data_IF_131410790624
#
_entry.id   IF_131410790624
#
_cell.length_a   1.000
_cell.length_b   1.000
_cell.length_c   1.000
_cell.angle_alpha   90.00
_cell.angle_beta   90.00
_cell.angle_gamma   90.00
#
_symmetry.space_group_name_H-M   'P 1'
#
loop_
_entity.id
_entity.type
_entity.pdbx_description
1 polymer ?
#
# COMPACT_ATOMS: atom_id res chain seq x y z
N UNK A 1 -24.25 -8.23 -50.80
CA UNK A 1 -23.46 -9.65 -50.98
C UNK A 1 -22.08 -9.08 -51.20
N UNK A 2 -21.21 -10.61 -50.65
CA UNK A 2 -19.83 -10.50 -50.22
C UNK A 2 -19.65 -10.41 -48.76
N UNK A 3 -19.54 -11.26 -47.74
CA UNK A 3 -18.73 -12.68 -47.72
C UNK A 3 -17.87 -12.39 -47.56
N UNK A 4 -17.13 -12.86 -46.24
CA UNK A 4 -15.84 -13.14 -45.36
C UNK A 4 -14.30 -13.64 -45.82
N UNK A 5 -13.17 -13.41 -45.46
CA UNK A 5 -12.67 -14.66 -44.28
C UNK A 5 -12.37 -14.13 -43.41
N UNK A 6 -12.64 -14.62 -42.29
CA UNK A 6 -11.63 -15.97 -41.70
C UNK A 6 -10.62 -15.88 -41.48
N UNK A 7 -9.40 -15.94 -40.51
CA UNK A 7 -8.45 -16.20 -40.41
C UNK A 7 -8.41 -16.87 -39.16
N UNK A 8 -8.80 -18.40 -39.10
CA UNK A 8 -8.17 -19.08 -38.54
C UNK A 8 -6.91 -19.32 -37.75
N UNK A 9 -7.22 -19.97 -36.96
CA UNK A 9 -6.62 -20.83 -35.58
C UNK A 9 -4.80 -21.47 -36.08
N UNK A 10 -4.07 -20.79 -35.30
CA UNK A 10 -2.99 -21.54 -35.52
C UNK A 10 -2.83 -22.58 -34.08
N UNK A 11 -3.34 -23.90 -34.07
CA UNK A 11 -2.98 -24.76 -33.27
C UNK A 11 -1.42 -24.79 -33.55
N UNK A 12 -0.64 -24.90 -32.02
CA UNK A 12 1.07 -25.71 -32.16
C UNK A 12 0.56 -26.89 -31.28
N UNK A 13 0.27 -27.54 -31.52
CA UNK A 13 0.89 -28.88 -30.82
C UNK A 13 2.59 -29.10 -30.59
N UNK A 14 2.92 -29.73 -29.31
CA UNK A 14 4.05 -30.01 -28.85
C UNK A 14 5.82 -29.20 -29.18
N UNK A 15 5.84 -28.72 -28.06
CA UNK A 15 7.28 -28.89 -27.60
C UNK A 15 7.31 -27.93 -26.01
N UNK A 16 7.79 -29.13 -25.41
CA UNK A 16 9.04 -29.23 -24.07
C UNK A 16 8.96 -27.81 -23.42
N UNK A 17 8.74 -28.79 -22.17
CA UNK A 17 8.92 -27.58 -20.80
C UNK A 17 10.32 -26.70 -20.86
N UNK A 18 10.03 -24.97 -21.15
CA UNK A 18 10.98 -24.05 -20.38
C UNK A 18 10.51 -22.94 -20.57
N UNK A 19 10.77 -22.30 -19.21
CA UNK A 19 10.49 -21.33 -18.26
C UNK A 19 10.09 -19.81 -18.92
N UNK A 20 8.96 -18.99 -18.59
CA UNK A 20 8.42 -17.63 -19.81
C UNK A 20 9.75 -16.66 -19.28
N UNK A 21 10.24 -16.64 -20.21
CA UNK A 21 11.17 -15.30 -20.30
C UNK A 21 10.64 -14.54 -21.53
N UNK A 22 10.54 -13.14 -21.53
CA UNK A 22 10.22 -12.34 -22.93
C UNK A 22 9.35 -11.59 -23.21
N UNK A 23 8.86 -10.41 -22.71
CA UNK A 23 7.64 -9.43 -24.00
C UNK A 23 8.63 -8.12 -24.30
N UNK A 24 9.69 -7.87 -25.18
CA UNK A 24 10.04 -6.04 -25.41
C UNK A 24 9.09 -6.18 -26.39
N UNK A 25 8.70 -4.70 -26.74
CA UNK A 25 8.59 -3.54 -27.72
C UNK A 25 8.23 -2.26 -27.06
N UNK A 26 9.08 -1.46 -27.27
CA UNK A 26 8.33 -0.14 -28.23
C UNK A 26 9.51 0.66 -28.26
N UNK A 27 9.89 1.43 -29.54
CA UNK A 27 11.04 2.01 -29.99
C UNK A 27 10.32 3.80 -30.03
N UNK A 28 11.32 4.40 -29.83
CA UNK A 28 11.13 5.93 -29.57
C UNK A 28 10.54 6.59 -30.82
N UNK A 29 9.47 7.47 -30.12
CA UNK A 29 9.34 8.54 -31.11
C UNK A 29 9.39 9.60 -29.99
N UNK A 30 9.77 10.80 -30.10
CA UNK A 30 9.93 12.38 -29.61
C UNK A 30 9.58 13.40 -30.71
N UNK A 31 9.39 14.39 -30.88
CA UNK A 31 8.88 15.41 -29.76
C UNK A 31 7.39 16.14 -30.51
N UNK A 32 6.46 16.56 -29.80
CA UNK A 32 6.83 19.08 -30.04
C UNK A 32 6.45 19.25 -28.86
N UNK A 33 6.91 20.82 -28.79
CA UNK A 33 6.67 21.52 -28.02
C UNK A 33 5.21 22.68 -27.90
N UNK A 34 4.71 22.99 -27.00
CA UNK A 34 4.82 24.24 -26.75
C UNK A 34 3.06 25.02 -26.19
N UNK A 35 2.73 25.24 -24.94
CA UNK A 35 2.30 26.38 -24.91
C UNK A 35 2.10 27.15 -23.03
N UNK A 36 3.13 28.62 -23.12
CA UNK A 36 2.81 29.54 -22.61
C UNK A 36 1.69 29.58 -21.47
N UNK A 37 2.26 30.44 -20.21
CA UNK A 37 1.83 30.49 -18.97
C UNK A 37 0.33 31.50 -18.61
N UNK A 38 0.25 30.92 -17.73
CA UNK A 38 -0.91 31.90 -17.57
C UNK A 38 -0.59 32.54 -15.66
N UNK A 39 -0.44 33.89 -15.45
CA UNK A 39 -0.12 34.20 -14.25
C UNK A 39 -0.89 34.00 -13.48
N UNK A 40 -0.94 33.37 -11.74
CA UNK A 40 -2.02 33.65 -11.05
C UNK A 40 -0.92 34.10 -9.44
N UNK A 41 -2.50 35.80 -9.09
CA UNK A 41 -2.18 36.50 -8.10
C UNK A 41 -1.92 35.62 -7.34
N UNK A 42 -0.52 36.24 -6.02
CA UNK A 42 -0.31 36.01 -4.79
C UNK A 42 -1.42 36.01 -3.77
N UNK A 43 -2.24 35.61 -3.17
CA UNK A 43 -3.12 35.65 -1.88
C UNK A 43 -1.72 35.66 -0.19
N UNK A 44 -2.00 36.69 -0.13
CA UNK A 44 -1.04 36.88 1.55
C UNK A 44 -1.47 35.74 2.56
N UNK A 45 -0.67 34.99 2.79
CA UNK A 45 -0.22 33.91 4.18
C UNK A 45 -0.77 34.88 5.37
N UNK A 46 -1.56 34.27 6.19
CA UNK A 46 -2.36 34.44 7.60
C UNK A 46 -1.09 34.25 8.58
N UNK A 47 0.33 34.69 8.60
CA UNK A 47 1.17 35.10 9.89
C UNK A 47 1.38 36.24 9.88
N UNK A 48 0.80 36.86 11.11
CA UNK A 48 1.48 38.06 11.36
C UNK A 48 0.64 37.99 12.93
N UNK A 49 1.80 37.99 13.69
CA UNK A 49 1.63 37.92 15.64
C UNK A 49 1.44 37.20 16.44
N UNK A 50 2.39 36.42 17.13
CA UNK A 50 2.10 35.63 18.03
C UNK A 50 3.23 34.68 18.51
N UNK A 51 4.28 35.63 19.43
CA UNK A 51 5.88 35.06 20.44
C UNK A 51 5.23 33.95 20.93
N UNK A 52 5.28 32.67 19.83
CA UNK A 52 5.47 30.95 20.72
C UNK A 52 7.09 30.60 20.58
N UNK A 53 6.88 30.13 21.97
CA UNK A 53 8.31 29.64 22.27
C UNK A 53 8.97 28.83 21.73
N UNK A 54 10.09 29.08 20.96
CA UNK A 54 10.52 28.21 19.79
C UNK A 54 10.62 26.44 20.24
N UNK A 55 10.01 26.07 20.19
CA UNK A 55 9.95 24.16 20.80
C UNK A 55 10.67 24.03 19.49
N UNK A 56 12.07 23.69 19.65
CA UNK A 56 13.13 22.34 18.81
C UNK A 56 12.59 21.61 17.80
N UNK A 57 12.14 22.07 16.77
CA UNK A 57 11.34 20.80 15.64
C UNK A 57 12.44 19.43 16.45
N UNK A 58 11.78 18.70 16.26
CA UNK A 58 12.00 17.16 16.69
C UNK A 58 12.95 16.70 15.22
N UNK A 59 13.79 16.14 15.05
CA UNK A 59 14.61 15.93 13.64
C UNK A 59 14.25 14.31 13.89
N UNK A 60 13.78 13.66 12.92
CA UNK A 60 13.28 12.77 12.88
C UNK A 60 14.14 12.04 11.64
N UNK A 61 14.62 10.56 11.87
CA UNK A 61 15.24 9.90 11.03
C UNK A 61 14.49 8.77 10.26
N UNK A 62 13.27 9.07 8.96
CA UNK A 62 12.47 7.91 8.88
C UNK A 62 13.44 6.83 8.18
N UNK A 63 13.44 5.62 7.87
CA UNK A 63 14.11 4.33 7.58
C UNK A 63 13.35 3.79 7.17
N UNK A 64 13.18 3.36 5.12
CA UNK A 64 12.96 2.60 4.34
C UNK A 64 14.31 2.13 3.48
N UNK A 65 15.29 1.06 4.16
CA UNK A 65 16.28 0.94 3.16
C UNK A 65 15.80 0.06 2.04
N UNK A 66 15.18 -0.87 1.66
CA UNK A 66 14.87 -1.22 0.82
C UNK A 66 13.63 -0.87 -0.36
N UNK A 67 13.56 0.81 -0.05
CA UNK A 67 12.29 1.12 -0.34
C UNK A 67 10.65 0.41 -0.66
N UNK A 68 10.51 -0.53 -0.13
CA UNK A 68 9.33 -1.07 -0.05
C UNK A 68 7.64 -0.48 -0.14
N UNK A 69 7.80 0.75 0.27
CA UNK A 69 6.32 1.27 0.91
C UNK A 69 6.58 3.09 0.23
N UNK A 70 7.13 2.96 -0.70
CA UNK A 70 7.61 4.87 -0.99
C UNK A 70 6.38 5.65 -1.14
N UNK A 71 5.26 5.25 -1.32
CA UNK A 71 4.36 6.24 -1.24
C UNK A 71 3.91 6.32 0.24
N UNK A 72 3.53 5.15 1.21
CA UNK A 72 3.72 5.94 2.05
C UNK A 72 4.50 6.59 2.86
N UNK A 73 5.79 6.17 2.59
CA UNK A 73 7.35 7.22 3.37
C UNK A 73 6.86 8.26 2.93
N UNK A 74 6.58 8.89 2.22
CA UNK A 74 6.50 9.97 1.00
C UNK A 74 5.29 10.93 2.04
N UNK A 75 4.08 10.48 2.48
CA UNK A 75 3.19 10.93 2.92
C UNK A 75 3.42 11.18 4.52
N UNK A 76 3.72 10.04 5.20
CA UNK A 76 3.92 10.26 6.39
C UNK A 76 5.23 11.38 6.53
N UNK A 77 6.07 10.97 5.85
CA UNK A 77 7.38 12.39 5.94
C UNK A 77 7.11 13.74 5.62
N UNK A 78 5.83 14.03 4.82
CA UNK A 78 5.42 15.03 4.62
C UNK A 78 4.68 15.64 5.31
N UNK A 79 3.57 14.92 6.41
CA UNK A 79 2.67 14.97 7.15
C UNK A 79 3.76 15.28 8.51
N UNK A 80 4.64 14.36 9.15
CA UNK A 80 5.15 15.00 10.04
C UNK A 80 6.20 16.14 9.63
N UNK A 81 6.62 16.54 8.53
CA UNK A 81 7.32 17.91 8.33
C UNK A 81 5.99 19.01 8.36
N UNK A 82 5.04 19.09 7.84
CA UNK A 82 3.68 20.05 8.07
C UNK A 82 3.89 20.38 9.29
N UNK A 83 3.72 19.15 9.85
CA UNK A 83 3.24 19.02 11.71
C UNK A 83 4.40 19.82 12.57
N UNK A 84 5.87 20.44 11.78
CA UNK A 84 7.06 20.77 12.41
C UNK A 84 7.93 20.01 12.74
N UNK A 85 8.18 18.89 12.16
CA UNK A 85 9.21 17.85 12.32
C UNK A 85 10.35 18.34 11.34
N UNK A 86 11.95 17.96 11.32
CA UNK A 86 12.65 17.79 10.43
C UNK A 86 12.87 16.59 10.14
N UNK A 87 12.64 16.77 8.98
CA UNK A 87 12.39 14.65 8.73
C UNK A 87 13.76 14.70 7.67
N UNK A 88 14.39 13.87 8.04
CA UNK A 88 15.65 12.68 6.67
C UNK A 88 14.68 11.44 6.52
N UNK A 89 14.16 11.24 5.08
CA UNK A 89 13.76 9.63 4.76
C UNK A 89 15.42 9.22 4.39
N UNK A 90 15.56 8.45 4.87
CA UNK A 90 17.16 7.38 4.27
C UNK A 90 16.19 5.82 3.88
N UNK A 91 16.82 6.15 2.65
CA UNK A 91 16.06 4.88 1.62
C UNK A 91 17.47 4.51 0.41
N UNK A 92 16.75 3.69 -0.26
CA UNK A 92 17.26 3.17 -1.94
C UNK A 92 16.38 3.75 -3.17
N UNK A 93 16.73 3.30 -3.95
CA UNK A 93 16.34 3.72 -4.93
C UNK A 93 14.91 2.95 -5.43
N UNK A 94 13.76 3.65 -5.68
CA UNK A 94 12.61 2.55 -6.35
C UNK A 94 12.81 2.32 -7.32
N UNK A 95 12.24 1.29 -7.26
CA UNK A 95 12.40 -0.04 -8.96
C UNK A 95 11.24 0.16 -9.29
N UNK A 96 10.31 -0.28 -9.15
CA UNK A 96 9.02 0.16 -10.03
C UNK A 96 8.30 1.02 -10.46
N UNK A 97 8.64 2.21 -10.69
CA UNK A 97 8.17 3.62 -11.35
C UNK A 97 9.22 4.17 -10.07
N UNK A 98 8.50 5.78 -10.45
CA UNK A 98 8.79 7.11 -9.67
C UNK A 98 8.35 7.31 -8.41
N UNK A 99 9.65 7.28 -7.50
CA UNK A 99 9.15 7.53 -6.29
C UNK A 99 8.64 9.45 -6.33
N UNK A 100 7.35 9.03 -5.21
CA UNK A 100 7.01 10.46 -5.17
C UNK A 100 8.28 11.67 -4.58
N UNK A 101 8.18 13.06 -5.19
CA UNK A 101 9.28 13.83 -5.01
C UNK A 101 9.09 14.35 -3.33
N UNK A 102 10.32 14.69 -2.60
CA UNK A 102 10.16 15.21 -1.10
C UNK A 102 9.03 16.49 -0.92
N UNK A 103 8.11 16.36 -0.12
CA UNK A 103 7.76 17.71 0.37
C UNK A 103 7.82 18.14 1.54
N UNK A 104 8.50 19.61 2.07
CA UNK A 104 8.53 19.68 2.55
C UNK A 104 9.99 19.01 3.85
N UNK A 105 10.40 17.50 3.55
CA UNK A 105 11.47 16.88 3.89
C UNK A 105 12.26 16.73 3.25
N UNK A 106 13.95 15.78 3.59
CA UNK A 106 15.01 15.53 2.65
C UNK A 106 14.70 13.80 2.43
N UNK A 107 15.49 13.55 1.40
CA UNK A 107 15.25 12.01 1.35
C UNK A 107 17.02 12.12 0.38
N UNK A 108 17.47 10.73 1.14
CA UNK A 108 19.02 10.42 0.64
C UNK A 108 18.62 8.66 0.73
N UNK A 109 19.20 8.82 -0.87
CA UNK A 109 19.34 7.53 -1.06
C UNK A 109 20.60 6.56 -0.82
N UNK A 110 20.71 6.18 0.43
CA UNK A 110 21.98 5.82 1.22
C UNK A 110 21.90 4.31 0.74
N UNK A 111 20.69 3.53 0.57
CA UNK A 111 21.10 2.42 0.66
C UNK A 111 21.47 1.43 -0.91
N UNK A 112 21.95 0.73 -0.64
CA UNK A 112 21.41 -0.62 -2.29
C UNK A 112 22.18 0.27 -3.24
N UNK A 113 23.06 1.61 -2.97
CA UNK A 113 23.85 2.33 -4.36
C UNK A 113 24.36 1.47 -5.63
N UNK A 114 25.08 0.26 -5.77
CA UNK A 114 24.87 -0.15 -6.78
C UNK A 114 23.60 -1.41 -7.38
N UNK A 115 23.74 -2.12 -5.98
CA UNK A 115 22.31 -3.09 -6.55
C UNK A 115 20.93 -2.80 -6.86
N UNK A 116 21.02 -1.75 -6.44
CA UNK A 116 20.07 -0.70 -7.05
C UNK A 116 19.63 -0.45 -8.69
N UNK A 117 21.14 0.54 -8.97
CA UNK A 117 21.39 0.86 -10.11
C UNK A 117 21.83 -0.23 -11.39
N UNK A 118 22.53 -1.35 -11.06
CA UNK A 118 23.03 -2.29 -11.72
C UNK A 118 22.02 -2.93 -12.50
N UNK A 119 22.15 -3.26 -13.60
CA UNK A 119 20.66 -4.36 -14.93
C UNK A 119 19.98 -4.88 -14.25
N UNK A 120 18.46 -4.74 -14.08
CA UNK A 120 17.44 -5.70 -14.36
C UNK A 120 17.56 -6.60 -12.77
N UNK A 121 18.03 -8.44 -13.54
CA UNK A 121 17.59 -9.59 -12.78
C UNK A 121 18.89 -10.04 -12.72
N UNK A 122 19.62 -9.21 -12.72
CA UNK A 122 21.40 -10.13 -12.85
C UNK A 122 21.40 -10.68 -11.51
N UNK A 123 21.75 -12.47 -11.31
CA UNK A 123 21.85 -13.17 -10.43
C UNK A 123 22.87 -12.41 -8.87
N UNK A 124 23.95 -11.27 -9.42
CA UNK A 124 24.88 -10.75 -8.53
C UNK A 124 24.45 -9.72 -8.11
N UNK A 125 23.49 -9.43 -8.10
CA UNK A 125 22.90 -8.68 -7.03
C UNK A 125 21.76 -9.09 -5.96
N UNK A 126 21.70 -9.84 -6.03
CA UNK A 126 21.59 -10.34 -4.37
C UNK A 126 22.89 -10.04 -3.59
N UNK A 127 23.84 -11.02 -3.83
CA UNK A 127 25.04 -10.96 -3.18
C UNK A 127 25.80 -9.71 -2.86
N UNK A 128 25.45 -8.69 -3.80
CA UNK A 128 25.97 -7.43 -4.15
C UNK A 128 24.81 -7.06 -2.67
N UNK A 129 23.52 -6.80 -3.01
CA UNK A 129 22.93 -6.67 -1.86
C UNK A 129 23.11 -6.76 -0.55
N UNK A 130 23.65 -7.96 -0.09
CA UNK A 130 24.14 -8.47 0.76
C UNK A 130 25.01 -8.05 1.74
N UNK A 131 26.55 -7.80 0.59
CA UNK A 131 27.55 -6.71 0.69
C UNK A 131 27.06 -5.51 1.27
N UNK A 132 26.22 -4.82 0.11
CA UNK A 132 26.01 -3.59 0.81
C UNK A 132 25.31 -2.93 1.94
N UNK A 133 24.08 -4.16 2.29
CA UNK A 133 23.10 -3.90 3.37
C UNK A 133 24.05 -3.30 4.87
N UNK A 134 25.32 -4.53 5.13
CA UNK A 134 26.31 -3.30 6.28
C UNK A 134 26.49 -2.27 6.05
N UNK A 135 27.15 -1.78 4.96
CA UNK A 135 27.48 -0.61 5.06
C UNK A 135 26.55 0.40 5.27
N UNK A 136 25.12 0.16 4.55
CA UNK A 136 24.11 1.32 4.66
C UNK A 136 23.70 1.26 6.15
N UNK A 137 23.67 0.13 6.50
CA UNK A 137 23.49 0.09 7.87
C UNK A 137 24.50 1.06 8.85
N UNK A 138 25.79 1.06 8.62
CA UNK A 138 26.93 1.35 9.45
C UNK A 138 26.49 3.20 9.20
N UNK A 139 26.71 3.31 7.50
CA UNK A 139 26.19 4.56 7.72
C UNK A 139 24.84 5.39 7.69
N UNK A 140 24.00 4.69 8.20
CA UNK A 140 22.71 5.13 8.69
C UNK A 140 23.09 5.56 10.65
N UNK A 141 23.92 4.60 11.30
CA UNK A 141 24.36 4.79 12.25
C UNK A 141 25.24 6.13 12.71
N UNK A 142 25.78 6.81 11.54
CA UNK A 142 26.56 7.92 11.42
C UNK A 142 25.68 9.69 11.51
N UNK A 143 24.01 9.14 10.90
CA UNK A 143 23.19 10.42 10.86
C UNK A 143 22.92 10.63 12.30
N UNK A 144 22.57 11.90 12.56
CA UNK A 144 22.25 12.36 14.11
C UNK A 144 20.84 12.82 13.78
N UNK A 145 19.85 12.89 14.91
CA UNK A 145 18.31 12.88 14.61
C UNK A 145 18.19 12.51 16.11
N UNK A 146 17.04 12.91 16.89
CA UNK A 146 16.18 12.61 17.95
C UNK A 146 15.59 11.93 18.38
N UNK A 147 15.19 11.12 16.76
CA UNK A 147 14.50 9.72 16.67
C UNK A 147 15.07 9.20 15.29
N UNK A 148 14.77 7.88 15.93
CA UNK A 148 15.24 7.04 14.38
C UNK A 148 13.83 5.97 13.84
N UNK A 149 12.85 6.45 13.53
CA UNK A 149 11.75 5.48 12.87
C UNK A 149 11.96 4.60 11.60
N UNK A 150 11.70 3.36 12.15
CA UNK A 150 12.46 2.36 10.84
C UNK A 150 10.69 1.93 10.02
N UNK A 151 10.73 1.36 9.45
CA UNK A 151 9.75 1.11 8.26
C UNK A 151 9.82 -0.18 7.92
N UNK A 152 11.13 -0.60 7.36
CA UNK A 152 10.81 -1.99 6.72
C UNK A 152 12.58 -2.70 6.90
N UNK A 153 12.59 -3.61 8.12
CA UNK A 153 14.27 -4.50 7.87
C UNK A 153 14.32 -5.40 6.78
N UNK A 154 15.10 -5.30 5.40
CA UNK A 154 14.69 -5.94 4.52
C UNK A 154 15.75 -7.53 4.80
N UNK A 155 16.04 -7.84 5.67
CA UNK A 155 16.86 -9.11 5.81
C UNK A 155 17.30 -9.34 7.81
N UNK A 156 15.68 -10.06 7.99
CA UNK A 156 15.91 -10.32 9.25
C UNK A 156 16.76 -10.75 10.05
N UNK A 157 17.58 -12.02 9.49
CA UNK A 157 18.48 -12.74 9.76
C UNK A 157 19.74 -11.65 10.24
N UNK A 158 20.46 -11.38 9.10
CA UNK A 158 21.06 -10.50 9.38
C UNK A 158 20.88 -8.82 9.91
N UNK A 159 19.60 -8.41 9.93
CA UNK A 159 19.37 -7.30 10.87
C UNK A 159 19.50 -7.69 12.10
N UNK A 160 19.06 -9.20 12.49
CA UNK A 160 19.08 -9.60 13.92
C UNK A 160 20.33 -9.12 14.38
N UNK A 161 21.29 -9.51 13.88
CA UNK A 161 23.18 -9.79 14.17
C UNK A 161 23.78 -7.95 14.17
N UNK A 162 22.97 -7.32 12.68
CA UNK A 162 23.70 -6.05 12.68
C UNK A 162 23.31 -4.83 13.70
N UNK A 163 21.58 -5.15 13.31
CA UNK A 163 20.99 -3.77 13.53
C UNK A 163 20.92 -3.29 14.70
N UNK A 164 21.20 -2.50 15.16
CA UNK A 164 21.34 -1.64 16.75
C UNK A 164 20.98 -0.26 16.43
N UNK A 165 19.53 0.08 17.16
CA UNK A 165 19.60 1.40 16.95
C UNK A 165 20.47 1.82 18.04
N UNK A 166 20.89 3.18 17.85
CA UNK A 166 22.11 4.48 18.73
C UNK A 166 21.31 5.37 19.45
N UNK A 167 19.76 5.71 18.90
CA UNK A 167 18.54 6.48 19.02
C UNK A 167 17.77 6.05 19.39
N UNK A 168 16.62 6.98 20.28
CA UNK A 168 15.51 6.27 21.18
C UNK A 168 14.58 5.86 19.24
N UNK A 169 13.85 5.40 19.43
CA UNK A 169 13.36 4.23 18.51
C UNK A 169 12.15 3.66 18.25
N UNK A 170 11.85 3.74 17.14
CA UNK A 170 10.56 3.62 16.60
C UNK A 170 10.10 2.50 15.62
N UNK A 171 9.67 1.22 15.61
CA UNK A 171 9.74 0.35 14.54
C UNK A 171 7.95 0.15 14.03
N UNK A 172 7.70 0.54 12.37
CA UNK A 172 6.16 0.34 11.50
C UNK A 172 5.98 -1.28 11.50
N UNK A 173 5.26 -1.92 11.97
CA UNK A 173 5.13 -3.31 11.82
C UNK A 173 3.82 -3.29 10.55
N UNK A 174 4.39 -2.76 9.45
CA UNK A 174 3.40 -2.82 8.24
C UNK A 174 2.50 -4.55 7.52
N UNK A 175 3.95 -5.33 8.02
CA UNK A 175 3.58 -6.90 7.72
C UNK A 175 3.59 -7.24 9.73
N UNK A 176 2.75 -7.99 10.22
CA UNK A 176 3.43 -8.44 11.84
C UNK A 176 4.30 -9.20 11.94
N UNK A 177 4.37 -10.41 11.16
CA UNK A 177 5.08 -11.03 10.72
C UNK A 177 5.29 -11.46 8.92
N UNK A 178 6.10 -11.09 8.63
CA UNK A 178 6.75 -10.77 7.18
C UNK A 178 6.12 -12.65 7.00
N UNK A 179 5.69 -12.95 5.62
CA UNK A 179 4.88 -14.19 5.47
C UNK A 179 6.15 -15.02 5.10
N UNK A 180 7.29 -14.75 4.58
CA UNK A 180 8.51 -15.41 3.89
C UNK A 180 8.84 -16.10 5.17
N UNK A 181 9.10 -14.97 6.45
CA UNK A 181 9.56 -15.54 7.87
C UNK A 181 8.75 -15.59 9.11
N UNK A 182 7.65 -15.92 8.58
CA UNK A 182 6.49 -15.84 9.85
C UNK A 182 6.75 -16.93 10.76
N UNK A 183 7.24 -18.25 10.14
CA UNK A 183 7.58 -19.04 10.39
C UNK A 183 8.56 -19.00 12.16
N UNK A 184 9.33 -18.07 11.92
CA UNK A 184 10.76 -17.48 12.64
C UNK A 184 9.92 -16.62 13.40
N UNK A 185 8.97 -16.73 14.29
CA UNK A 185 8.29 -15.79 15.33
C UNK A 185 9.33 -15.04 16.60
N UNK A 186 10.30 -16.15 16.81
CA UNK A 186 11.29 -16.07 17.60
C UNK A 186 12.79 -15.25 17.20
N UNK A 187 12.43 -14.93 16.07
CA UNK A 187 13.82 -13.75 15.11
C UNK A 187 12.89 -12.37 15.59
N UNK A 188 11.81 -12.36 15.32
CA UNK A 188 10.97 -11.09 14.93
C UNK A 188 10.92 -10.73 16.68
N UNK A 189 10.50 -11.44 17.28
CA UNK A 189 10.34 -11.12 18.20
C UNK A 189 11.91 -10.22 19.32
N UNK A 190 12.63 -11.18 18.50
CA UNK A 190 14.35 -10.47 18.75
C UNK A 190 14.67 -9.28 18.40
N UNK A 191 13.87 -9.22 17.25
CA UNK A 191 14.20 -7.91 16.32
C UNK A 191 12.93 -6.79 17.32
N UNK A 192 11.95 -6.81 17.02
CA UNK A 192 11.13 -6.28 17.76
C UNK A 192 11.21 -5.45 19.45
N UNK A 193 11.59 -6.57 19.90
CA UNK A 193 12.64 -6.11 21.75
C UNK A 193 13.46 -4.87 21.58
N UNK A 194 14.21 -4.74 20.54
CA UNK A 194 15.23 -3.82 19.84
C UNK A 194 14.58 -1.67 20.08
N UNK A 195 13.57 -2.03 19.56
CA UNK A 195 12.71 -0.75 19.88
C UNK A 195 12.52 -0.57 20.92
N UNK A 196 12.47 0.85 21.25
CA UNK A 196 11.36 1.41 22.21
C UNK A 196 10.02 1.56 22.25
N UNK A 197 9.65 1.31 20.65
CA UNK A 197 7.83 1.69 20.47
C UNK A 197 7.94 0.51 19.21
N UNK A 198 7.29 0.13 18.97
CA UNK A 198 6.28 0.00 17.83
C UNK A 198 4.79 -0.28 17.34
N UNK A 199 4.77 0.32 16.26
CA UNK A 199 3.85 1.08 15.67
C UNK A 199 2.85 0.10 15.11
N UNK A 200 1.73 -0.38 15.07
CA UNK A 200 0.96 -1.49 14.78
C UNK A 200 0.02 -0.50 14.10
N UNK A 201 -0.84 -1.27 12.70
CA UNK A 201 -2.61 -0.32 12.16
C UNK A 201 -3.49 -0.46 12.66
N UNK A 202 -3.86 -1.39 13.83
CA UNK A 202 -4.89 -2.29 14.28
C UNK A 202 -5.08 -2.32 15.43
N UNK A 203 -5.81 -2.54 16.11
CA UNK A 203 -5.71 -3.54 17.89
C UNK A 203 -5.76 -4.97 17.50
N UNK A 204 -6.40 -5.51 16.36
CA UNK A 204 -5.73 -6.83 16.01
C UNK A 204 -4.42 -7.26 15.97
N UNK A 205 -3.74 -6.35 15.37
CA UNK A 205 -2.56 -6.29 15.20
C UNK A 205 -1.19 -6.35 16.69
N UNK A 206 -2.26 -5.16 17.57
CA UNK A 206 -1.56 -5.41 18.50
C UNK A 206 -1.69 -6.26 19.62
N UNK A 207 -3.33 -7.34 19.77
CA UNK A 207 -3.27 -8.39 20.22
C UNK A 207 -2.39 -9.61 19.75
N UNK A 208 -2.27 -9.65 18.12
CA UNK A 208 -1.80 -10.53 17.74
C UNK A 208 0.24 -10.55 17.85
N UNK A 209 0.39 -9.29 17.89
CA UNK A 209 2.02 -9.49 18.23
C UNK A 209 2.31 -9.59 20.09
N UNK A 210 1.27 -9.18 20.95
CA UNK A 210 1.42 -8.97 22.65
C UNK A 210 0.97 -10.53 22.57
N UNK A 211 0.71 -11.54 21.99
CA UNK A 211 0.07 -13.31 21.93
C UNK A 211 1.50 -13.54 21.57
N UNK A 212 2.22 -12.91 20.26
CA UNK A 212 3.41 -13.50 20.17
C UNK A 212 4.79 -13.60 21.02
N UNK A 213 4.36 -12.64 22.58
CA UNK A 213 5.61 -12.38 23.16
C UNK A 213 5.90 -10.74 22.84
N UNK A 214 5.41 -9.79 22.57
CA UNK A 214 5.93 -8.54 22.05
C UNK A 214 5.19 -7.90 23.43
N UNK A 215 5.92 -6.96 23.93
CA UNK A 215 5.75 -6.58 25.73
C UNK A 215 4.68 -5.69 25.12
N UNK A 216 3.01 -5.66 25.51
CA UNK A 216 2.18 -4.64 25.05
C UNK A 216 2.25 -3.01 25.54
N UNK A 217 3.48 -2.84 26.41
CA UNK A 217 3.50 -1.38 27.20
C UNK A 217 4.46 -0.37 25.94
N UNK A 218 4.88 -1.53 24.58
CA UNK A 218 5.75 -1.40 23.56
C UNK A 218 4.91 -0.68 22.49
N UNK A 219 3.83 -1.35 22.42
CA UNK A 219 2.65 -1.41 21.19
C UNK A 219 1.73 -0.33 21.14
N UNK A 220 2.08 0.55 20.17
CA UNK A 220 1.06 1.34 19.69
C UNK A 220 0.03 1.46 18.64
N UNK A 221 -1.01 1.53 18.88
CA UNK A 221 -2.25 1.73 18.17
C UNK A 221 -2.09 2.70 16.73
N UNK A 222 -1.27 2.99 15.98
CA UNK A 222 -1.64 4.14 15.20
C UNK A 222 -2.19 3.86 13.67
N UNK A 223 -3.39 3.81 13.56
CA UNK A 223 -4.44 3.42 12.16
C UNK A 223 -3.46 3.83 10.82
N UNK A 224 -3.31 3.05 9.87
CA UNK A 224 -3.19 3.31 8.56
C UNK A 224 -4.08 4.58 8.37
N UNK A 225 -3.17 5.59 7.48
CA UNK A 225 -3.91 6.58 7.17
C UNK A 225 -4.59 6.46 5.67
N UNK A 226 -5.48 7.14 5.11
CA UNK A 226 -6.09 7.21 3.94
C UNK A 226 -5.55 7.32 2.98
N UNK A 227 -5.51 7.06 1.73
CA UNK A 227 -4.38 7.93 0.21
C UNK A 227 -6.14 8.99 0.05
N UNK A 228 -6.39 9.92 0.05
CA UNK A 228 -7.35 11.01 -0.21
C UNK A 228 -7.02 10.91 -1.54
N UNK A 229 -8.02 10.56 -2.36
CA UNK A 229 -8.20 10.60 -3.50
C UNK A 229 -9.98 11.23 -3.83
N UNK A 230 -10.11 12.52 -4.98
CA UNK A 230 -11.61 12.93 -5.02
C UNK A 230 -11.83 12.48 -6.46
N UNK A 231 -11.62 10.96 -7.21
CA UNK A 231 -12.19 10.65 -8.55
C UNK A 231 -13.38 11.36 -9.21
N UNK A 232 -13.77 11.65 -10.28
CA UNK A 232 -15.07 12.05 -10.84
C UNK A 232 -16.01 10.49 -10.68
N UNK A 233 -16.92 10.82 -9.90
CA UNK A 233 -18.18 9.74 -9.92
C UNK A 233 -18.40 9.61 -11.07
N UNK A 234 -18.40 8.29 -11.75
CA UNK A 234 -18.96 7.59 -12.79
C UNK A 234 -19.35 6.24 -12.54
N UNK A 235 -19.42 5.72 -11.39
CA UNK A 235 -20.52 4.58 -11.14
C UNK A 235 -21.81 4.41 -11.44
N UNK A 236 -21.55 3.00 -12.22
CA UNK A 236 -23.18 2.70 -12.88
C UNK A 236 -23.87 2.13 -11.89
N UNK A 237 -23.76 1.69 -10.29
CA UNK A 237 -24.33 1.27 -9.21
C UNK A 237 -24.39 -0.14 -9.55
N UNK A 238 -23.48 -1.23 -10.41
CA UNK A 238 -23.34 -1.92 -10.80
C UNK A 238 -21.55 -2.65 -10.73
N UNK A 239 -20.67 -1.99 -10.57
CA UNK A 239 -19.10 -2.01 -10.66
C UNK A 239 -18.87 -2.48 -9.32
N UNK A 240 -18.49 -3.73 -9.31
CA UNK A 240 -17.15 -4.01 -8.24
C UNK A 240 -15.77 -3.96 -8.75
N UNK A 241 -14.86 -3.61 -7.78
CA UNK A 241 -13.72 -3.48 -8.05
C UNK A 241 -12.61 -4.08 -7.32
N UNK A 242 -11.91 -4.90 -8.37
CA UNK A 242 -10.73 -5.55 -7.47
C UNK A 242 -9.36 -4.57 -7.81
N UNK A 243 -8.83 -3.98 -6.58
CA UNK A 243 -7.83 -2.97 -7.21
C UNK A 243 -6.44 -3.27 -6.32
N UNK A 244 -5.16 -3.97 -7.03
CA UNK A 244 -3.89 -3.53 -6.82
C UNK A 244 -3.35 -4.48 -7.11
N UNK A 245 -1.89 -5.02 -6.84
CA UNK A 245 -0.93 -6.17 -7.64
C UNK A 245 -1.94 -7.72 -7.61
N UNK A 246 -1.81 -8.27 -7.98
CA UNK A 246 -2.85 -9.66 -8.64
C UNK A 246 -1.67 -10.52 -8.32
N UNK A 247 -2.18 -11.57 -7.40
CA UNK A 247 -0.96 -12.13 -6.30
C UNK A 247 -2.15 -13.48 -5.76
N UNK A 248 -1.82 -14.69 -5.22
CA UNK A 248 -3.18 -15.89 -5.08
C UNK A 248 -3.77 -15.32 -3.57
N UNK A 249 -3.05 -14.53 -2.61
CA UNK A 249 -3.37 -14.26 -1.63
C UNK A 249 -4.85 -13.22 -1.22
N UNK A 250 -4.06 -12.24 -2.31
CA UNK A 250 -5.68 -11.08 -2.87
C UNK A 250 -6.58 -11.95 -2.83
N UNK A 251 -7.31 -13.06 -3.83
CA UNK A 251 -8.44 -13.83 -3.38
C UNK A 251 -9.02 -13.50 -4.59
N UNK A 252 -8.61 -12.70 -5.80
CA UNK A 252 -9.16 -12.92 -7.21
C UNK A 252 -10.45 -13.61 -7.70
N UNK A 253 -10.27 -14.76 -7.75
CA UNK A 253 -11.06 -16.10 -8.06
C UNK A 253 -12.36 -15.69 -6.89
N UNK A 254 -11.91 -16.00 -5.84
CA UNK A 254 -13.43 -15.62 -4.49
C UNK A 254 -13.83 -14.10 -4.64
N UNK A 255 -13.28 -12.95 -5.79
CA UNK A 255 -14.02 -12.14 -5.94
C UNK A 255 -14.94 -12.29 -7.50
N UNK A 256 -14.41 -12.78 -8.40
CA UNK A 256 -14.94 -13.24 -9.39
C UNK A 256 -16.38 -14.33 -8.99
N UNK A 257 -16.06 -15.29 -8.45
CA UNK A 257 -17.47 -16.36 -8.13
C UNK A 257 -17.66 -15.20 -6.93
N UNK A 258 -18.10 -14.62 -6.24
CA UNK A 258 -18.89 -13.38 -5.49
C UNK A 258 -20.08 -12.76 -6.54
N UNK A 259 -18.85 -12.01 -7.27
CA UNK A 259 -19.66 -11.55 -8.72
C UNK A 259 -21.06 -12.18 -9.23
N UNK A 260 -20.17 -13.13 -9.55
CA UNK A 260 -21.34 -14.15 -10.04
C UNK A 260 -22.19 -14.65 -9.51
N UNK A 261 -22.21 -14.73 -8.37
CA UNK A 261 -23.55 -15.06 -7.92
C UNK A 261 -24.25 -13.56 -7.24
N UNK A 262 -23.57 -12.79 -7.29
CA UNK A 262 -24.35 -11.24 -6.65
C UNK A 262 -25.25 -10.89 -8.06
N UNK A 263 -25.45 -11.01 -9.10
CA UNK A 263 -26.87 -11.06 -9.92
C UNK A 263 -25.57 -10.18 -11.20
N UNK A 264 -26.67 -9.17 -11.27
CA UNK A 264 -26.45 -7.89 -12.18
C UNK A 264 -25.65 -6.91 -11.71
N UNK A 265 -24.00 -7.89 -11.93
CA UNK A 265 -23.30 -7.20 -11.34
C UNK A 265 -21.69 -6.95 -12.67
N UNK A 266 -20.47 -6.23 -13.00
CA UNK A 266 -19.61 -6.12 -13.62
C UNK A 266 -18.68 -5.97 -12.73
N UNK A 267 -17.50 -6.58 -13.03
CA UNK A 267 -16.25 -6.95 -12.39
C UNK A 267 -15.13 -5.81 -12.93
N UNK A 268 -14.55 -5.13 -12.22
CA UNK A 268 -13.87 -4.33 -12.70
C UNK A 268 -11.87 -4.64 -12.00
N UNK A 269 -11.48 -5.12 -12.95
CA UNK A 269 -10.03 -5.79 -12.22
C UNK A 269 -8.87 -4.71 -12.57
N UNK A 270 -8.30 -4.14 -11.89
CA UNK A 270 -7.06 -2.89 -12.12
C UNK A 270 -5.88 -3.21 -11.31
N UNK A 271 -4.88 -3.51 -11.85
CA UNK A 271 -3.65 -3.71 -11.23
C UNK A 271 -2.74 -4.94 -11.81
N UNK A 272 -1.37 -5.12 -11.42
CA UNK A 272 -0.18 -5.26 -12.24
C UNK A 272 -0.49 -7.16 -11.85
N UNK A 273 -0.38 -8.09 -12.96
CA UNK A 273 -0.67 -9.18 -12.35
C UNK A 273 1.05 -10.06 -12.28
N UNK A 274 1.05 -10.33 -11.05
CA UNK A 274 2.37 -11.47 -10.63
C UNK A 274 2.37 -12.70 -10.86
N UNK A 275 1.36 -13.08 -10.94
CA UNK A 275 0.59 -14.71 -11.79
C UNK A 275 0.24 -14.48 -13.10
N UNK A 276 0.07 -15.80 -13.42
CA UNK A 276 -0.80 -16.02 -15.07
C UNK A 276 -2.47 -15.74 -14.69
N UNK A 277 -2.67 -15.24 -15.62
CA UNK A 277 -4.27 -14.77 -15.80
C UNK A 277 -5.21 -15.82 -16.51
N UNK A 278 -4.85 -16.36 -17.12
CA UNK A 278 -5.59 -17.36 -17.66
C UNK A 278 -6.32 -18.29 -16.95
N UNK A 279 -6.47 -18.79 -15.76
CA UNK A 279 -7.26 -19.08 -14.90
C UNK A 279 -8.76 -18.15 -14.31
N UNK A 280 -8.11 -16.99 -14.29
CA UNK A 280 -8.92 -16.33 -13.67
C UNK A 280 -10.40 -15.96 -14.69
N UNK A 281 -9.28 -15.55 -15.88
CA UNK A 281 -10.58 -15.15 -17.16
C UNK A 281 -11.08 -16.77 -17.51
N UNK A 282 -10.73 -18.09 -17.06
CA UNK A 282 -11.58 -18.83 -17.47
C UNK A 282 -12.44 -19.20 -16.69
N UNK A 283 -12.48 -18.82 -15.36
CA UNK A 283 -12.98 -18.46 -13.95
C UNK A 283 -14.24 -17.89 -14.36
N UNK A 284 -13.82 -16.45 -15.00
CA UNK A 284 -14.77 -15.21 -15.21
C UNK A 284 -15.34 -14.92 -16.62
N UNK A 285 -15.46 -16.76 -17.11
CA UNK A 285 -16.90 -16.94 -18.44
C UNK A 285 -17.69 -16.55 -18.05
N UNK A 286 -18.75 -15.82 -19.15
CA UNK A 286 -19.92 -15.39 -18.97
C UNK A 286 -20.32 -13.98 -17.89
N UNK A 287 -19.07 -13.47 -17.05
CA UNK A 287 -19.22 -12.05 -16.40
C UNK A 287 -18.78 -11.10 -17.11
N UNK A 288 -19.94 -9.88 -17.25
CA UNK A 288 -18.63 -8.43 -17.79
C UNK A 288 -17.41 -8.09 -16.98
N UNK A 289 -16.24 -8.41 -17.63
CA UNK A 289 -14.78 -8.24 -16.88
C UNK A 289 -14.79 -7.35 -17.85
N UNK A 290 -13.95 -5.92 -16.89
CA UNK A 290 -13.23 -5.26 -17.84
C UNK A 290 -11.75 -5.17 -17.23
N UNK A 291 -10.76 -5.11 -17.70
CA UNK A 291 -9.24 -5.86 -17.01
C UNK A 291 -8.13 -4.55 -17.66
N UNK A 292 -8.00 -3.73 -16.63
CA UNK A 292 -6.96 -2.35 -16.72
C UNK A 292 -5.74 -3.40 -16.02
N UNK A 293 -4.60 -4.01 -16.50
CA UNK A 293 -3.84 -4.60 -16.45
C UNK A 293 -2.15 -3.86 -16.33
N UNK A 294 -1.50 -3.85 -15.31
CA UNK A 294 -0.37 -3.06 -15.19
C UNK A 294 -0.23 -2.48 -13.83
N UNK A 295 1.14 -1.34 -13.77
CA UNK A 295 1.06 -0.41 -13.04
C UNK A 295 0.58 0.37 -12.80
N UNK A 296 -0.60 0.99 -12.38
CA UNK A 296 -1.49 2.02 -13.34
C UNK A 296 -1.27 3.03 -12.83
N UNK A 297 -0.91 4.46 -13.46
CA UNK A 297 -0.59 5.48 -13.05
C UNK A 297 -1.60 6.28 -12.49
N UNK A 298 -1.34 7.25 -11.72
CA UNK A 298 -2.50 7.81 -10.67
C UNK A 298 -3.88 8.12 -11.20
N UNK A 299 -3.45 9.13 -12.24
CA UNK A 299 -4.82 9.10 -13.52
C UNK A 299 -5.59 7.58 -13.26
N UNK A 300 -5.27 7.01 -13.61
CA UNK A 300 -5.90 5.71 -13.93
C UNK A 300 -6.45 4.89 -13.30
N UNK A 301 -5.57 4.86 -11.55
CA UNK A 301 -5.79 4.22 -10.10
C UNK A 301 -7.31 5.37 -9.91
N UNK A 302 -7.05 6.66 -10.17
CA UNK A 302 -8.45 7.55 -10.08
C UNK A 302 -9.66 6.88 -10.90
N UNK A 303 -9.84 6.79 -12.08
CA UNK A 303 -10.53 6.15 -12.78
C UNK A 303 -11.15 5.17 -11.91
N UNK A 304 -10.08 4.29 -12.46
CA UNK A 304 -10.58 3.09 -11.98
C UNK A 304 -12.05 2.97 -9.97
N UNK A 305 -11.61 4.19 -9.58
CA UNK A 305 -12.07 4.14 -8.07
C UNK A 305 -13.63 5.04 -8.45
N UNK A 306 -13.46 5.90 -9.55
CA UNK A 306 -14.34 6.88 -10.00
C UNK A 306 -15.64 5.94 -10.66
N UNK A 307 -14.99 4.48 -11.17
CA UNK A 307 -15.87 3.87 -12.08
C UNK A 307 -16.84 2.97 -11.26
N UNK A 308 -15.97 2.61 -9.68
CA UNK A 308 -16.38 1.58 -8.97
C UNK A 308 -17.17 2.35 -7.91
N UNK A 309 -18.44 1.07 -7.75
CA UNK A 309 -19.83 1.12 -7.22
C UNK A 309 -19.21 0.68 -5.63
N UNK A 310 -18.87 -0.60 -5.76
CA UNK A 310 -17.78 -0.87 -4.38
C UNK A 310 -16.65 -1.47 -4.52
N UNK A 311 -15.60 -1.62 -3.56
CA UNK A 311 -14.30 -2.29 -3.65
C UNK A 311 -14.48 -3.87 -2.90
N UNK A 312 -14.01 -4.95 -3.31
CA UNK A 312 -13.92 -6.14 -2.81
C UNK A 312 -12.32 -6.55 -3.07
N UNK A 313 -12.13 -6.86 -1.30
CA UNK A 313 -10.67 -7.48 -0.96
C UNK A 313 -11.03 -8.85 -0.17
N UNK A 314 -11.45 -9.76 -0.90
CA UNK A 314 -11.35 -11.48 -0.28
C UNK A 314 -9.96 -11.66 0.03
N UNK A 315 -9.00 -10.82 0.89
CA UNK A 315 -7.78 -11.40 1.11
C UNK A 315 -7.72 -12.45 1.97
N UNK A 316 -6.74 -13.58 1.71
CA UNK A 316 -6.32 -14.21 3.02
C UNK A 316 -5.58 -13.98 4.07
N UNK A 317 -5.48 -14.72 4.77
CA UNK A 317 -5.34 -14.57 6.61
C UNK A 317 -4.16 -14.27 6.88
N UNK A 318 -3.24 -14.62 5.66
CA UNK A 318 -1.69 -14.51 6.24
C UNK A 318 -1.42 -12.51 5.82
N UNK A 319 -2.40 -11.66 5.65
CA UNK A 319 -2.21 -10.15 5.91
C UNK A 319 -2.70 -9.65 7.03
N UNK A 320 -1.86 -8.21 7.43
CA UNK A 320 -2.65 -7.29 8.41
C UNK A 320 -3.41 -6.37 7.94
N UNK A 321 -2.70 -5.60 6.66
CA UNK A 321 -3.24 -4.38 6.47
C UNK A 321 -2.56 -4.53 5.31
N UNK A 322 -3.83 -3.31 4.35
CA UNK A 322 -3.80 -3.37 2.91
C UNK A 322 -4.21 -1.92 2.52
N UNK A 323 -3.01 -0.97 1.98
CA UNK A 323 -2.67 0.22 1.29
C UNK A 323 -4.22 0.13 -0.24
N UNK A 324 -4.40 -0.68 -0.80
CA UNK A 324 -5.48 -0.62 -1.64
C UNK A 324 -6.70 -0.18 -0.97
N UNK A 325 -7.16 -1.22 0.47
CA UNK A 325 -8.66 -0.90 1.00
C UNK A 325 -8.53 0.94 1.22
N UNK A 326 -7.50 0.67 2.16
CA UNK A 326 -7.36 2.22 2.49
C UNK A 326 -7.05 3.24 1.13
N UNK A 327 -6.78 2.95 -0.19
CA UNK A 327 -7.28 3.62 -1.14
C UNK A 327 -8.54 3.76 -1.42
N UNK A 328 -9.58 2.70 -1.23
CA UNK A 328 -10.43 2.66 -1.86
C UNK A 328 -11.84 3.46 -1.07
N UNK A 329 -11.16 3.53 -0.02
CA UNK A 329 -12.00 4.20 1.76
C UNK A 329 -11.14 5.58 1.32
N UNK A 330 -10.40 6.09 0.82
CA UNK A 330 -10.01 7.76 0.92
C UNK A 330 -10.71 8.11 -0.49
N UNK A 331 -10.80 7.36 -1.52
CA UNK A 331 -11.55 7.56 -2.83
C UNK A 331 -13.18 7.80 -2.68
N UNK A 332 -13.61 7.72 -1.41
CA UNK A 332 -15.17 7.34 -1.16
C UNK A 332 -15.66 6.10 -1.63
N UNK A 333 -15.03 5.06 -1.90
CA UNK A 333 -15.47 4.06 -2.91
C UNK A 333 -15.98 2.53 -1.11
N UNK A 334 -16.88 2.59 -0.86
CA UNK A 334 -17.03 1.81 0.07
C UNK A 334 -16.59 -0.06 -0.01
N UNK A 335 -16.09 -0.76 0.76
CA UNK A 335 -15.86 -2.04 0.60
C UNK A 335 -16.53 -3.24 1.05
N UNK A 336 -16.49 -4.30 0.52
CA UNK A 336 -16.52 -5.70 1.24
C UNK A 336 -15.47 -6.31 1.04
N UNK A 337 -14.76 -6.97 2.82
CA UNK A 337 -13.90 -7.74 2.53
C UNK A 337 -14.02 -8.84 3.72
N UNK A 338 -13.02 -9.69 3.52
CA UNK A 338 -12.74 -10.55 4.36
C UNK A 338 -12.33 -10.42 5.76
N UNK A 339 -12.67 -10.58 6.75
CA UNK A 339 -12.55 -11.11 8.61
C UNK A 339 -11.02 -11.29 8.49
N UNK A 340 -10.01 -10.63 8.00
CA UNK A 340 -8.86 -10.91 7.70
C UNK A 340 -7.80 -9.64 8.70
N UNK A 341 -7.22 -9.81 10.22
CA UNK A 341 -6.23 -8.80 10.16
C UNK A 341 -6.94 -7.40 10.69
N UNK A 342 -6.32 -6.92 10.59
CA UNK A 342 -6.27 -5.10 10.65
C UNK A 342 -6.85 -4.49 9.56
N UNK A 343 -7.11 -5.48 7.81
CA UNK A 343 -7.63 -4.87 7.50
C UNK A 343 -8.97 -4.52 7.29
N UNK A 344 -10.14 -5.74 8.21
CA UNK A 344 -11.40 -5.23 8.10
C UNK A 344 -11.72 -4.34 8.84
N UNK A 345 -11.20 -3.83 9.75
CA UNK A 345 -10.96 -2.90 10.92
C UNK A 345 -11.76 -1.92 10.82
N UNK A 346 -11.05 -0.99 9.96
CA UNK A 346 -11.26 0.08 9.09
C UNK A 346 -13.11 0.18 8.76
N UNK A 347 -12.89 -0.80 7.88
CA UNK A 347 -14.35 -0.85 7.60
C UNK A 347 -15.72 -1.40 8.29
N UNK A 348 -15.14 -1.95 9.56
CA UNK A 348 -15.82 -2.33 10.68
C UNK A 348 -16.45 -0.89 11.45
N UNK A 349 -15.16 0.06 11.48
CA UNK A 349 -14.80 0.60 12.70
C UNK A 349 -16.04 1.95 12.49
N UNK A 350 -15.79 2.09 10.85
CA UNK A 350 -17.10 3.02 9.69
C UNK A 350 -17.87 2.66 9.17
N UNK A 351 -18.32 1.62 9.26
CA UNK A 351 -19.41 0.83 9.10
C UNK A 351 -19.07 1.05 6.90
N UNK A 352 -17.91 1.42 6.34
CA UNK A 352 -17.54 1.78 5.11
C UNK A 352 -18.33 0.48 4.36
N UNK A 353 -18.98 -0.08 4.02
CA UNK A 353 -19.61 -1.85 3.57
C UNK A 353 -19.63 -2.90 4.85
N UNK A 354 -18.55 -4.00 4.11
CA UNK A 354 -19.44 -5.20 5.01
C UNK A 354 -18.22 -6.22 5.35
N UNK A 355 -18.09 -6.74 6.33
CA UNK A 355 -17.22 -7.87 6.71
C UNK A 355 -17.88 -9.15 6.55
N UNK A 356 -17.23 -9.67 5.92
CA UNK A 356 -17.85 -11.47 6.23
C UNK A 356 -16.44 -12.12 6.38
N UNK A 357 -17.11 -13.52 6.93
CA UNK A 357 -16.25 -14.54 7.18
C UNK A 357 -14.62 -14.78 6.39
N UNK A 358 -13.67 -15.12 6.56
CA UNK A 358 -12.75 -15.57 5.64
C UNK A 358 -13.00 -16.70 4.53
N UNK A 359 -12.71 -16.43 3.65
CA UNK A 359 -13.03 -18.23 2.57
C UNK A 359 -14.89 -18.14 2.63
N UNK A 360 -15.94 -17.15 3.46
CA UNK A 360 -17.47 -17.03 2.65
C UNK A 360 -17.57 -16.40 1.30
N UNK A 361 -17.45 -16.78 0.60
CA UNK A 361 -17.70 -16.72 -0.82
C UNK A 361 -19.14 -16.30 -1.17
N UNK A 362 -19.74 -16.90 -0.38
CA UNK A 362 -21.54 -16.73 -0.59
C UNK A 362 -22.02 -15.58 0.60
N UNK A 363 -21.73 -15.56 1.93
CA UNK A 363 -21.38 -14.04 2.26
C UNK A 363 -21.07 -12.93 1.77
N UNK A 364 -19.83 -12.81 0.62
CA UNK A 364 -19.18 -11.88 -0.20
C UNK A 364 -20.01 -11.62 -1.32
N UNK A 365 -20.84 -12.53 -1.51
CA UNK A 365 -21.78 -12.33 -2.82
C UNK A 365 -22.94 -11.95 -2.24
N UNK A 366 -23.39 -11.98 -0.85
CA UNK A 366 -24.64 -11.35 -0.43
C UNK A 366 -24.67 -10.06 -0.09
N UNK A 367 -23.30 -9.80 0.80
CA UNK A 367 -22.98 -8.26 0.74
C UNK A 367 -22.49 -7.59 -0.20
N UNK A 368 -22.21 -7.94 -1.67
CA UNK A 368 -22.00 -7.64 -2.86
C UNK A 368 -23.54 -6.94 -3.50
N UNK A 369 -24.46 -7.96 -3.24
CA UNK A 369 -25.57 -8.28 -3.47
C UNK A 369 -26.54 -6.71 -2.87
N UNK A 370 -26.36 -6.63 -1.70
CA UNK A 370 -27.12 -5.73 -0.69
C UNK A 370 -26.78 -4.54 -1.30
N UNK A 371 -25.68 -3.80 -1.35
CA UNK A 371 -25.02 -2.68 -1.32
C UNK A 371 -24.98 -2.27 -2.95
N UNK A 372 -25.52 -3.17 -4.20
CA UNK A 372 -25.39 -2.89 -5.24
C UNK A 372 -27.26 -2.69 -5.23
N UNK A 373 -28.17 -3.73 -5.05
CA UNK A 373 -29.58 -3.54 -5.07
C UNK A 373 -29.84 -2.54 -3.94
N UNK A 374 -30.04 -2.35 -2.82
CA UNK A 374 -30.22 -1.12 -1.73
C UNK A 374 -29.25 0.19 -2.03
N UNK A 375 -29.89 1.01 -2.65
CA UNK A 375 -28.98 3.00 -2.77
C UNK A 375 -29.39 2.97 -1.06
N UNK A 376 -29.95 2.25 -0.18
CA UNK A 376 -29.57 3.25 1.46
C UNK A 376 -28.53 2.75 1.72
N UNK A 377 -28.46 1.51 1.54
CA UNK A 377 -27.42 0.50 2.33
C UNK A 377 -25.71 1.19 1.68
N UNK A 378 -26.09 1.33 0.12
CA UNK A 378 -24.97 1.95 -0.31
C UNK A 378 -24.43 3.05 0.00
N UNK A 379 -25.54 4.27 0.38
CA UNK A 379 -25.24 5.45 0.92
C UNK A 379 -24.83 5.63 2.17
N UNK A 380 -25.13 4.36 3.28
CA UNK A 380 -24.99 4.48 4.08
C UNK A 380 -22.97 3.99 4.27
N UNK A 381 -22.91 3.00 3.17
CA UNK A 381 -21.02 2.80 3.34
C UNK A 381 -20.62 3.70 2.85
N UNK A 382 -21.35 4.60 1.34
CA UNK A 382 -20.29 5.39 1.26
C UNK A 382 -20.21 6.99 2.42
N UNK A 383 -21.26 7.26 3.06
CA UNK A 383 -21.47 7.65 4.29
C UNK A 383 -19.89 7.37 5.42
N UNK A 384 -19.77 6.23 5.56
CA UNK A 384 -18.63 5.62 6.37
C UNK A 384 -17.36 5.58 5.62
N UNK A 385 -17.40 5.57 4.77
CA UNK A 385 -16.00 5.78 3.87
C UNK A 385 -15.66 7.23 3.45
N UNK A 386 -16.72 8.05 3.68
CA UNK A 386 -16.64 9.28 4.13
C UNK A 386 -15.83 10.07 5.49
N UNK A 387 -16.65 9.96 6.70
CA UNK A 387 -15.74 9.35 8.06
C UNK A 387 -14.38 8.95 7.94
N UNK A 388 -14.44 7.45 7.25
CA UNK A 388 -12.85 7.42 7.04
C UNK A 388 -11.84 8.05 6.64
N UNK A 389 -12.12 8.67 5.75
CA UNK A 389 -11.33 9.69 5.20
C UNK A 389 -11.04 10.53 5.80
N UNK A 390 -12.38 11.71 6.55
CA UNK A 390 -12.34 12.54 7.54
C UNK A 390 -11.30 12.45 8.98
N UNK A 391 -11.07 10.78 9.21
CA UNK A 391 -10.71 10.57 10.79
C UNK A 391 -9.39 10.31 9.91
N UNK A 392 -9.40 9.22 9.83
CA UNK A 392 -7.77 8.58 9.12
C UNK A 392 -6.39 9.60 8.39
N UNK A 393 -6.57 10.76 8.61
CA UNK A 393 -5.83 11.61 8.18
C UNK A 393 -4.42 11.14 7.88
N UNK A 394 -3.17 11.62 7.44
CA UNK A 394 -2.02 11.82 7.29
C UNK A 394 -1.50 12.78 8.76
N UNK A 395 -2.57 13.99 8.68
CA UNK A 395 -1.90 14.83 9.63
C UNK A 395 -2.17 14.08 11.46
N UNK A 396 -3.49 13.12 11.30
CA UNK A 396 -3.72 12.89 12.51
C UNK A 396 -2.65 12.06 12.92
N UNK A 397 -2.55 10.82 11.95
CA UNK A 397 -1.29 9.92 12.46
C UNK A 397 -0.13 11.04 12.34
N UNK A 398 0.54 11.97 11.86
CA UNK A 398 1.56 12.39 12.15
C UNK A 398 1.64 12.84 13.71
N UNK A 399 0.57 13.23 13.98
CA UNK A 399 0.43 13.91 15.13
C UNK A 399 0.33 12.87 16.75
N UNK A 400 0.01 11.64 16.40
CA UNK A 400 -0.09 10.82 16.67
C UNK A 400 1.59 10.32 16.92
N UNK A 401 2.15 9.95 15.67
CA UNK A 401 3.70 9.69 16.12
C UNK A 401 4.51 10.81 16.46
N UNK A 402 4.16 12.17 16.56
CA UNK A 402 4.96 12.70 17.39
C UNK A 402 4.81 13.12 18.38
N UNK A 403 4.04 12.77 19.18
CA UNK A 403 3.56 12.79 20.52
C UNK A 403 3.88 11.21 20.90
N UNK A 404 4.27 9.85 20.45
CA UNK A 404 5.01 9.14 20.73
C UNK A 404 6.36 9.12 20.46
N UNK A 405 6.71 10.07 19.23
CA UNK A 405 8.19 10.05 19.49
C UNK A 405 8.48 11.14 20.67
N UNK A 406 7.80 12.24 21.60
CA UNK A 406 8.26 12.88 23.08
C UNK A 406 8.24 11.87 24.12
N UNK A 407 7.47 10.63 23.68
CA UNK A 407 7.58 10.00 25.13
C UNK A 407 8.80 9.16 25.35
N UNK A 408 10.10 9.54 24.10
CA UNK A 408 10.88 8.04 23.68
C UNK A 408 12.10 9.27 23.42
N UNK A 409 12.02 10.47 23.04
CA UNK A 409 13.24 11.13 22.57
C UNK A 409 13.66 11.94 24.11
#
# INVERSE_FOLDING_TARGET
MQQRPHRQLLQAHDVGTVACDELDHLREERPALGRRGVAVEEVPSPHEHGHGVAYEAVRVLLADPPAFTPPYDHELAAALARAGADVELVTSRFRFGDAPEPDGYRRRELFYPLSSRVFGRSPLRLPLKVVEHPLGLAALRRLHADVLHVQWLPAPELDARLFRPHLPSVFTAHDLLPRRTAHRAELWRRIFARFDRIVVHSENGRETLAGRGVEPERLRVIPHPVFPSEPERRDDGRTVLAFGMIRPYKGLADAIEAVRRAGDARLLVAGDPLEPLDRYRAAANGLEVEWRLGYLPRPEIDRAFGDATVAVFPYRPELDQSGALLRALGAGVPAVAYDVGGIAEPVRRFEAGRVVPAGDVGGLAAALHELLADPEALERARAGARRAREELTWDAAAQAHLALYREIA
#
